data_IF_073675357311
#
_entry.id   IF_073675357311
#
_cell.length_a   1.000
_cell.length_b   1.000
_cell.length_c   1.000
_cell.angle_alpha   90.00
_cell.angle_beta   90.00
_cell.angle_gamma   90.00
#
_symmetry.space_group_name_H-M   'P 1'
#
loop_
_entity.id
_entity.type
_entity.pdbx_description
1 polymer ?
#
# COMPACT_ATOMS: atom_id res chain seq x y z
N UNK A 1 27.46 -20.55 3.84
CA UNK A 1 28.78 -19.30 4.20
C UNK A 1 28.50 -18.09 3.97
N UNK A 2 28.14 -17.35 4.98
CA UNK A 2 28.36 -15.80 4.98
C UNK A 2 29.38 -15.70 4.47
N UNK A 3 29.45 -14.83 3.07
CA UNK A 3 30.90 -14.31 2.66
C UNK A 3 30.46 -13.02 2.83
N UNK A 4 30.91 -12.25 4.45
CA UNK A 4 31.49 -11.04 4.56
C UNK A 4 32.36 -10.33 4.24
N UNK A 5 33.43 -9.62 3.37
CA UNK A 5 34.83 -9.00 3.89
C UNK A 5 34.89 -7.86 5.14
N UNK A 6 33.55 -8.46 6.12
CA UNK A 6 33.73 -7.73 7.51
C UNK A 6 33.20 -6.34 7.45
N UNK A 7 32.80 -5.54 6.06
CA UNK A 7 33.27 -4.28 5.96
C UNK A 7 31.81 -4.32 5.44
N UNK A 8 31.26 -2.92 5.12
CA UNK A 8 29.79 -2.38 4.81
C UNK A 8 29.69 -2.63 3.35
N UNK A 9 28.51 -2.98 3.21
CA UNK A 9 28.79 -3.14 1.23
C UNK A 9 28.16 -1.56 0.97
N UNK A 10 27.50 -1.00 1.30
CA UNK A 10 27.58 0.85 1.14
C UNK A 10 28.68 1.62 1.41
N UNK A 11 29.23 1.20 2.03
CA UNK A 11 30.56 2.03 2.98
C UNK A 11 31.71 1.09 3.05
N UNK A 12 32.81 0.85 2.22
CA UNK A 12 33.52 -0.73 2.25
C UNK A 12 34.38 0.10 2.92
N UNK A 13 34.83 1.36 3.83
CA UNK A 13 35.57 1.75 4.65
C UNK A 13 35.44 1.64 5.74
N UNK A 14 33.99 0.98 6.14
CA UNK A 14 33.80 1.33 7.62
C UNK A 14 33.09 -0.15 7.97
N UNK A 15 33.31 -0.82 8.56
CA UNK A 15 33.10 -2.07 9.61
C UNK A 15 31.66 -2.38 9.62
N UNK A 16 31.13 -3.75 8.65
CA UNK A 16 30.01 -4.28 9.24
C UNK A 16 29.72 -5.05 10.38
N UNK A 17 28.39 -4.15 10.75
CA UNK A 17 27.87 -4.81 12.55
C UNK A 17 26.67 -5.35 12.74
N UNK A 18 25.85 -5.56 11.15
CA UNK A 18 24.85 -6.23 11.15
C UNK A 18 24.70 -6.90 9.69
N UNK A 19 23.65 -7.90 9.94
CA UNK A 19 23.18 -8.60 8.50
C UNK A 19 21.45 -8.25 7.82
N UNK A 20 21.65 -7.80 6.94
CA UNK A 20 20.30 -7.32 6.44
C UNK A 20 19.81 -8.87 6.26
N UNK A 21 18.57 -8.90 6.80
CA UNK A 21 17.72 -10.45 6.35
C UNK A 21 17.17 -10.75 4.88
N UNK A 22 17.20 -9.72 4.36
CA UNK A 22 16.68 -10.03 3.09
C UNK A 22 16.88 -10.26 2.10
N UNK A 23 18.36 -9.24 1.89
CA UNK A 23 19.51 -9.40 0.82
C UNK A 23 20.68 -9.70 1.22
N UNK A 24 21.02 -10.13 2.71
CA UNK A 24 22.29 -10.64 3.15
C UNK A 24 23.41 -9.83 3.35
N UNK A 25 23.03 -9.14 3.21
CA UNK A 25 24.56 -7.73 2.83
C UNK A 25 25.25 -7.55 3.94
N UNK A 26 26.46 -7.55 4.42
CA UNK A 26 26.64 -6.89 5.65
C UNK A 26 26.91 -4.94 5.70
N UNK A 27 26.24 -4.51 6.40
CA UNK A 27 25.91 -3.22 6.86
C UNK A 27 26.54 -2.75 8.16
N UNK A 28 27.51 -1.43 8.08
CA UNK A 28 27.27 -0.38 9.05
C UNK A 28 26.62 0.00 9.99
N UNK A 29 26.46 0.66 11.25
CA UNK A 29 25.39 0.68 12.09
C UNK A 29 25.00 2.11 11.70
N UNK A 30 25.25 3.15 10.64
CA UNK A 30 24.51 3.72 10.01
C UNK A 30 23.30 3.21 8.95
N UNK A 31 23.96 2.59 8.45
CA UNK A 31 23.03 1.46 6.86
C UNK A 31 22.38 0.70 7.74
N UNK A 32 21.88 0.10 9.29
CA UNK A 32 21.11 -0.67 9.30
C UNK A 32 19.89 -0.16 10.18
N UNK A 33 18.96 -0.21 9.84
CA UNK A 33 17.68 -0.15 10.63
C UNK A 33 17.11 -1.22 11.01
N UNK A 34 16.83 -1.44 12.21
CA UNK A 34 15.66 -2.19 13.18
C UNK A 34 14.38 -1.87 12.97
N UNK A 35 13.79 -2.76 12.33
CA UNK A 35 12.34 -2.94 11.91
C UNK A 35 11.95 -4.58 12.65
N UNK A 36 10.85 -4.68 13.53
CA UNK A 36 10.47 -5.35 14.15
C UNK A 36 11.49 -5.83 14.81
N UNK A 37 12.34 -5.34 15.21
CA UNK A 37 13.98 -6.08 16.23
C UNK A 37 14.88 -6.66 15.10
N UNK A 38 14.32 -6.45 14.05
CA UNK A 38 15.51 -7.23 12.98
C UNK A 38 16.13 -6.30 12.20
N UNK A 39 17.46 -6.30 11.53
CA UNK A 39 17.88 -5.44 10.96
C UNK A 39 18.06 -5.46 9.13
N UNK A 40 17.70 -4.37 8.56
CA UNK A 40 17.30 -4.58 7.41
C UNK A 40 18.40 -3.31 6.51
N UNK A 41 18.54 -3.28 5.82
CA UNK A 41 19.01 -1.66 4.59
C UNK A 41 18.06 -1.17 4.51
N UNK A 42 18.33 -0.22 4.33
CA UNK A 42 17.32 1.30 3.74
C UNK A 42 16.29 0.94 2.62
N UNK A 43 17.18 -0.33 1.68
CA UNK A 43 16.47 -0.37 -0.03
C UNK A 43 15.62 -1.27 0.28
N UNK A 44 15.69 -2.51 1.03
CA UNK A 44 15.04 -3.27 1.54
C UNK A 44 14.03 -2.98 2.29
N UNK A 45 14.36 -1.80 3.51
CA UNK A 45 13.19 -1.50 4.28
C UNK A 45 12.25 -1.06 3.52
N UNK A 46 12.51 0.40 2.56
CA UNK A 46 11.98 1.02 1.86
C UNK A 46 11.19 0.17 0.63
N UNK A 47 11.62 -0.98 0.29
CA UNK A 47 10.76 -1.79 -0.25
C UNK A 47 9.42 -2.57 0.25
N UNK A 48 9.61 -2.70 1.25
CA UNK A 48 8.91 -3.42 2.53
C UNK A 48 7.80 -2.30 2.85
N UNK A 49 8.08 -1.12 3.02
CA UNK A 49 7.29 0.18 3.39
C UNK A 49 6.18 0.46 2.09
N UNK A 50 6.54 -0.27 0.98
CA UNK A 50 5.73 0.32 -0.27
C UNK A 50 4.59 -0.97 -0.03
N UNK A 51 5.31 -1.95 0.15
CA UNK A 51 4.58 -3.29 0.20
C UNK A 51 3.42 -3.28 0.86
N UNK A 52 3.45 -2.07 2.27
CA UNK A 52 2.67 -1.83 3.00
C UNK A 52 1.48 -0.66 2.94
N UNK A 53 2.07 -0.02 1.83
CA UNK A 53 1.33 1.09 1.43
C UNK A 53 -0.49 0.79 1.10
N UNK A 54 -0.56 -0.62 0.56
CA UNK A 54 -1.94 -0.78 0.19
C UNK A 54 -2.04 -0.40 -1.53
N UNK A 55 -3.23 -0.93 -1.82
CA UNK A 55 -3.48 -0.40 -3.08
C UNK A 55 -4.32 0.94 -2.29
N UNK A 56 -3.73 1.74 -3.09
CA UNK A 56 -4.02 3.25 -2.89
C UNK A 56 -5.81 3.31 -3.12
N UNK A 57 -6.01 4.83 -1.90
CA UNK A 57 -7.51 4.66 -1.24
C UNK A 57 -8.42 4.03 -2.60
N UNK A 58 -9.25 3.17 -2.69
CA UNK A 58 -10.39 2.61 -3.35
C UNK A 58 -11.29 3.51 -3.85
N UNK A 59 -11.04 4.04 -4.76
CA UNK A 59 -11.63 4.77 -5.52
C UNK A 59 -13.21 4.26 -6.08
N UNK A 60 -14.52 3.28 -5.11
CA UNK A 60 -15.21 3.11 -5.25
C UNK A 60 -16.08 3.52 -6.35
N UNK A 61 -16.34 5.24 -6.30
CA UNK A 61 -17.44 5.07 -7.52
C UNK A 61 -16.50 5.03 -8.93
N UNK A 62 -16.96 4.34 -9.73
CA UNK A 62 -17.20 4.00 -10.94
C UNK A 62 -18.56 4.45 -11.48
N UNK A 63 -18.13 5.00 -12.77
CA UNK A 63 -19.53 4.76 -14.00
C UNK A 63 -20.65 4.22 -13.59
N UNK A 64 -20.53 2.84 -13.44
CA UNK A 64 -21.37 1.80 -12.99
C UNK A 64 -22.43 2.16 -11.89
N UNK A 65 -22.12 2.76 -10.67
CA UNK A 65 -22.44 3.32 -9.72
C UNK A 65 -22.98 4.40 -10.05
N UNK A 66 -22.41 5.23 -10.89
CA UNK A 66 -23.10 6.54 -10.93
C UNK A 66 -24.51 6.65 -11.83
N UNK A 67 -24.02 5.45 -12.98
CA UNK A 67 -25.58 4.96 -13.66
C UNK A 67 -26.42 4.38 -12.52
N UNK A 68 -25.88 3.61 -11.70
CA UNK A 68 -27.22 2.61 -11.06
C UNK A 68 -27.55 3.75 -10.02
N UNK A 69 -26.79 4.63 -10.09
CA UNK A 69 -27.87 6.05 -8.76
C UNK A 69 -29.07 7.00 -9.66
N UNK A 70 -28.56 7.13 -10.97
CA UNK A 70 -29.68 8.05 -11.68
C UNK A 70 -30.79 6.87 -11.95
N UNK A 71 -30.46 5.75 -12.04
CA UNK A 71 -31.74 4.71 -12.48
C UNK A 71 -32.30 4.26 -10.76
N UNK A 72 -32.03 4.42 -9.85
CA UNK A 72 -32.84 4.26 -9.11
C UNK A 72 -33.35 5.53 -8.53
N UNK A 73 -32.89 7.09 -8.88
CA UNK A 73 -33.71 8.36 -9.04
C UNK A 73 -35.16 8.28 -9.58
N UNK A 74 -34.44 8.04 -11.09
CA UNK A 74 -35.59 7.63 -11.92
C UNK A 74 -37.26 6.87 -11.60
N UNK A 75 -36.32 5.61 -10.83
CA UNK A 75 -37.31 4.98 -10.62
C UNK A 75 -38.62 5.20 -9.54
N UNK A 76 -37.16 5.69 -8.79
CA UNK A 76 -38.54 6.19 -7.67
C UNK A 76 -39.20 7.67 -8.07
N UNK A 77 -38.61 8.63 -8.40
CA UNK A 77 -39.46 9.64 -8.78
C UNK A 77 -40.60 9.34 -9.53
N UNK A 78 -40.45 7.84 -11.12
CA UNK A 78 -41.43 7.62 -11.65
C UNK A 78 -42.42 7.02 -11.23
N UNK A 79 -42.59 6.41 -9.73
CA UNK A 79 -43.38 5.60 -9.01
C UNK A 79 -44.09 6.36 -8.38
N UNK A 80 -43.28 7.63 -7.45
CA UNK A 80 -44.41 8.86 -6.92
C UNK A 80 -45.37 9.57 -7.80
N UNK A 81 -44.73 9.56 -9.02
CA UNK A 81 -45.49 10.34 -10.32
C UNK A 81 -46.43 9.83 -10.62
N UNK A 82 -46.47 8.25 -10.88
CA UNK A 82 -47.60 7.29 -11.09
C UNK A 82 -48.73 7.31 -10.15
N UNK A 83 -48.26 6.94 -8.85
CA UNK A 83 -49.27 7.13 -7.45
C UNK A 83 -49.96 8.66 -7.68
N UNK A 84 -48.97 9.73 -7.70
CA UNK A 84 -49.62 10.76 -7.77
C UNK A 84 -50.77 11.12 -8.58
N UNK A 85 -50.49 10.36 -10.36
CA UNK A 85 -51.60 10.72 -10.82
C UNK A 85 -52.69 9.46 -10.69
N UNK A 86 -52.72 8.18 -10.46
CA UNK A 86 -53.69 7.34 -10.24
C UNK A 86 -54.73 7.72 -8.78
N UNK A 87 -54.12 8.68 -8.00
CA UNK A 87 -55.13 9.38 -7.02
C UNK A 87 -56.07 10.25 -7.23
N UNK A 88 -55.17 11.26 -9.02
CA UNK A 88 -55.24 12.75 -8.93
C UNK A 88 -56.57 12.39 -9.73
N UNK A 89 -57.07 10.96 -10.82
CA UNK A 89 -57.89 10.55 -11.53
C UNK A 89 -58.85 10.07 -10.28
#
# INVERSE_FOLDING_TARGET
MIQGSGRCHYHPERAGLGICVECRRVICRECTTQFEGINRCASCLGQRLKALEGPGERREWTVANGLLAVVGLFLVWGGFYLVASLVAS
#
